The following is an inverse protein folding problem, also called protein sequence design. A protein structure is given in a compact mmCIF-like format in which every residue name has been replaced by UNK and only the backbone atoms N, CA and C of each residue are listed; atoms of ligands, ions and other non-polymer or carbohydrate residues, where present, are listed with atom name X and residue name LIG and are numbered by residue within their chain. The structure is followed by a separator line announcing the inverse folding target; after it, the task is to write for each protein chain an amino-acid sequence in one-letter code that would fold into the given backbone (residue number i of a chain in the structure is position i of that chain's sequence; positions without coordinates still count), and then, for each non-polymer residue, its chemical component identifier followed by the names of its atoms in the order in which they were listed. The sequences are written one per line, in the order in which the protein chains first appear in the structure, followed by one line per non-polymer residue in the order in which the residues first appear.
data_IF_167174884913
#
_entry.id   IF_167174884913
#
_cell.length_a   1.000
_cell.length_b   1.000
_cell.length_c   1.000
_cell.angle_alpha   90.00
_cell.angle_beta   90.00
_cell.angle_gamma   90.00
#
_symmetry.space_group_name_H-M   'P 1'
#
loop_
_entity.id
_entity.type
_entity.pdbx_description
1 polymer ?
#
# COMPACT_ATOMS: atom_id res chain seq x y z
N UNK A 1 -6.28 35.55 2.23
CA UNK A 1 -6.11 34.11 2.42
C UNK A 1 -7.19 33.97 1.40
N UNK A 2 -7.14 33.26 0.67
CA UNK A 2 -7.58 32.33 -0.92
C UNK A 2 -8.44 31.04 -0.36
N UNK A 3 -9.64 30.80 -1.03
CA UNK A 3 -10.22 29.32 -0.64
C UNK A 3 -9.31 28.41 -1.12
N UNK A 4 -8.52 28.38 -1.97
CA UNK A 4 -7.51 27.37 -2.70
C UNK A 4 -6.54 27.73 -1.33
N UNK A 5 -5.92 28.22 -0.97
CA UNK A 5 -4.70 28.34 -0.11
C UNK A 5 -5.35 27.29 1.29
N UNK A 6 -6.61 27.89 1.91
CA UNK A 6 -6.90 26.67 2.67
C UNK A 6 -7.03 25.38 2.26
N UNK A 7 -7.67 25.45 1.27
CA UNK A 7 -7.61 23.83 0.85
C UNK A 7 -6.13 22.94 0.73
N UNK A 8 -5.22 23.45 0.23
CA UNK A 8 -4.13 23.25 0.31
C UNK A 8 -3.22 22.98 2.00
N UNK A 9 -3.71 23.90 2.75
CA UNK A 9 -3.05 24.22 3.67
C UNK A 9 -3.76 22.08 4.81
N UNK A 10 -5.21 22.05 4.61
CA UNK A 10 -5.49 20.88 4.57
C UNK A 10 -4.96 19.46 4.41
N UNK A 11 -5.13 19.93 2.89
CA UNK A 11 -4.61 18.23 2.29
C UNK A 11 -3.32 18.33 2.80
N UNK A 12 -2.19 19.26 3.02
CA UNK A 12 -0.86 18.80 3.52
C UNK A 12 -0.58 18.95 5.10
N UNK A 13 -1.50 18.96 6.05
CA UNK A 13 -1.61 17.96 7.15
C UNK A 13 -2.18 16.93 6.81
N UNK A 14 -3.40 17.07 6.11
CA UNK A 14 -3.97 15.35 6.08
C UNK A 14 -2.99 14.18 5.75
N UNK A 15 -2.17 14.94 4.70
CA UNK A 15 -0.88 13.96 4.28
C UNK A 15 0.24 13.59 4.82
N UNK A 16 0.15 14.84 6.45
CA UNK A 16 1.58 14.53 7.06
C UNK A 16 0.90 13.58 8.02
N UNK A 17 -0.21 13.60 8.25
CA UNK A 17 -0.89 12.81 9.47
C UNK A 17 -0.83 11.35 8.84
N UNK A 18 -1.12 11.59 7.82
CA UNK A 18 -1.07 9.71 7.28
C UNK A 18 0.13 9.55 6.86
N UNK A 19 1.37 10.05 6.42
CA UNK A 19 2.83 9.53 6.90
C UNK A 19 2.90 9.33 7.90
N UNK A 20 2.66 9.59 8.99
CA UNK A 20 2.52 9.22 10.20
C UNK A 20 2.18 7.76 10.54
N UNK A 21 0.53 7.98 9.85
CA UNK A 21 0.38 6.09 10.21
C UNK A 21 0.90 5.14 9.61
N UNK A 22 1.50 5.46 7.99
CA UNK A 22 2.14 4.53 7.41
C UNK A 22 3.21 4.11 8.27
N UNK A 23 3.88 5.12 9.14
CA UNK A 23 4.86 5.30 10.05
C UNK A 23 5.02 4.03 11.32
N UNK A 24 3.68 4.27 11.91
CA UNK A 24 2.74 3.43 12.95
C UNK A 24 2.92 2.09 12.21
N UNK A 25 1.87 2.03 11.12
CA UNK A 25 2.02 0.48 10.45
C UNK A 25 3.04 -0.32 10.43
N UNK A 26 4.20 0.42 9.85
CA UNK A 26 5.10 -0.37 9.88
C UNK A 26 5.82 -0.98 10.68
N UNK A 27 5.80 -0.30 11.98
CA UNK A 27 6.21 -0.19 13.03
C UNK A 27 5.82 -1.30 13.85
N UNK A 28 4.31 -1.95 13.44
CA UNK A 28 2.90 -2.85 13.72
C UNK A 28 3.55 -3.82 13.18
N UNK A 29 3.66 -3.83 11.83
CA UNK A 29 4.19 -4.72 11.14
C UNK A 29 5.62 -5.71 11.47
N UNK A 30 6.22 -4.81 12.16
CA UNK A 30 7.78 -5.35 12.95
C UNK A 30 7.39 -6.05 13.92
N UNK A 31 6.36 -6.27 14.76
CA UNK A 31 5.99 -7.16 15.59
C UNK A 31 4.95 -8.45 15.56
N UNK A 32 4.89 -8.17 13.92
CA UNK A 32 3.67 -9.08 13.86
C UNK A 32 4.22 -10.73 13.46
N UNK A 33 4.39 -11.35 14.05
CA UNK A 33 4.85 -13.25 13.36
C UNK A 33 3.97 -13.06 11.83
N UNK A 34 4.98 -13.36 10.99
CA UNK A 34 5.31 -13.67 9.75
C UNK A 34 5.28 -12.73 8.90
N UNK A 35 5.58 -11.52 9.01
CA UNK A 35 6.37 -10.61 8.76
C UNK A 35 8.07 -10.70 8.60
N UNK A 36 8.45 -10.86 7.90
CA UNK A 36 10.38 -11.00 7.95
C UNK A 36 10.77 -9.24 7.93
N UNK A 37 11.91 -9.53 7.80
CA UNK A 37 12.39 -8.18 8.31
C UNK A 37 12.24 -7.57 6.34
N UNK A 38 13.12 -8.42 5.59
CA UNK A 38 13.18 -7.82 4.03
C UNK A 38 11.38 -7.54 3.90
N UNK A 39 10.11 -7.98 4.11
CA UNK A 39 8.79 -7.81 3.60
C UNK A 39 8.29 -6.74 4.40
N UNK A 40 9.23 -6.29 5.60
CA UNK A 40 8.49 -5.13 6.31
C UNK A 40 9.42 -3.53 5.39
N UNK A 41 10.58 -4.09 5.24
CA UNK A 41 11.45 -2.83 4.27
C UNK A 41 10.56 -2.65 2.68
N UNK A 42 9.93 -3.78 2.43
CA UNK A 42 9.57 -4.09 0.85
C UNK A 42 8.14 -3.19 0.85
N UNK A 43 7.23 -3.30 2.18
CA UNK A 43 6.07 -2.57 2.14
C UNK A 43 6.14 -1.31 2.57
N UNK A 44 7.55 -0.42 3.15
CA UNK A 44 7.46 0.60 3.79
C UNK A 44 7.99 1.78 2.18
N UNK A 45 8.65 0.67 1.50
CA UNK A 45 8.93 1.48 0.24
C UNK A 45 7.59 1.55 -0.50
N UNK A 46 7.14 0.73 -0.64
CA UNK A 46 6.13 0.32 -1.27
C UNK A 46 4.76 1.42 -1.04
N UNK A 47 4.85 1.78 0.69
CA UNK A 47 3.77 2.57 1.09
C UNK A 47 4.60 3.93 0.99
N UNK A 48 5.63 4.38 1.24
CA UNK A 48 6.21 5.56 0.23
C UNK A 48 5.97 5.40 -0.80
N UNK A 49 6.01 4.83 -2.05
CA UNK A 49 5.79 5.61 -3.18
C UNK A 49 4.47 5.82 -3.11
N UNK A 50 3.45 5.11 -2.84
CA UNK A 50 1.85 5.63 -2.59
C UNK A 50 1.71 7.04 -2.07
N UNK A 51 2.08 7.09 -1.12
CA UNK A 51 2.51 8.63 -0.61
C UNK A 51 2.94 9.54 -1.24
N UNK A 52 3.66 9.85 -2.06
CA UNK A 52 4.42 10.15 -3.30
C UNK A 52 2.97 10.48 -4.48
N UNK A 53 2.59 9.44 -4.66
CA UNK A 53 1.14 9.76 -5.40
C UNK A 53 0.62 10.49 -5.17
N UNK A 54 -0.38 10.21 -4.20
CA UNK A 54 -1.60 10.85 -3.56
C UNK A 54 -1.08 11.87 -3.50
N UNK A 55 0.03 12.36 -2.86
CA UNK A 55 0.67 13.65 -3.01
C UNK A 55 0.56 14.71 -4.51
N UNK A 56 1.78 13.90 -4.91
CA UNK A 56 1.61 14.49 -6.61
C UNK A 56 0.47 14.76 -7.11
N UNK A 57 -0.64 13.80 -7.38
CA UNK A 57 -1.86 13.85 -7.86
C UNK A 57 -2.80 14.49 -6.96
N UNK A 58 -2.17 15.35 -5.67
CA UNK A 58 -3.42 16.16 -5.25
C UNK A 58 -4.84 15.29 -4.72
N UNK A 59 -4.68 14.20 -4.17
CA UNK A 59 -5.54 13.36 -3.40
C UNK A 59 -5.41 13.75 -2.06
N UNK A 60 -6.83 13.66 -1.43
CA UNK A 60 -6.58 13.43 0.20
C UNK A 60 -6.72 11.88 0.36
N UNK A 61 -5.54 11.22 1.25
CA UNK A 61 -5.40 10.26 1.16
C UNK A 61 -6.85 9.25 2.07
N UNK A 62 -7.30 9.70 3.17
CA UNK A 62 -8.18 9.33 3.36
C UNK A 62 -9.52 8.88 2.46
N UNK A 63 -9.83 10.03 1.74
CA UNK A 63 -10.93 9.68 1.44
C UNK A 63 -10.84 9.53 -0.19
N UNK A 64 -9.49 8.48 -0.48
CA UNK A 64 -8.84 8.44 -2.06
C UNK A 64 -10.41 7.97 -2.53
N UNK A 65 -10.68 7.76 -3.86
CA UNK A 65 -12.05 7.10 -4.79
C UNK A 65 -11.14 5.79 -4.88
N UNK A 66 -12.13 4.69 -5.50
CA UNK A 66 -11.66 3.86 -6.91
C UNK A 66 -11.47 4.10 -7.83
N UNK A 67 -11.57 5.31 -8.27
CA UNK A 67 -11.32 5.95 -10.07
C UNK A 67 -9.98 6.00 -9.41
N UNK A 68 -9.51 6.69 -8.64
CA UNK A 68 -8.21 7.44 -8.36
C UNK A 68 -6.86 5.94 -8.05
N UNK A 69 -7.53 5.18 -7.57
CA UNK A 69 -7.03 3.96 -6.78
C UNK A 69 -6.82 2.79 -8.28
N UNK A 70 -7.80 3.25 -9.30
CA UNK A 70 -6.98 2.38 -10.35
C UNK A 70 -6.69 3.19 -11.46
N UNK A 71 -6.55 4.52 -11.13
CA UNK A 71 -5.22 5.32 -12.10
C UNK A 71 -4.16 5.15 -10.85
N UNK A 72 -3.91 4.75 -9.88
CA UNK A 72 -2.48 4.30 -9.72
C UNK A 72 -2.60 3.22 -10.15
N UNK A 73 -3.33 2.06 -10.23
CA UNK A 73 -2.66 0.97 -11.00
C UNK A 73 -2.24 1.05 -12.31
N UNK A 74 -2.84 1.52 -12.90
CA UNK A 74 -2.70 1.71 -14.00
C UNK A 74 -1.22 2.33 -14.86
N UNK A 75 -0.40 3.13 -13.94
CA UNK A 75 0.69 4.01 -14.13
C UNK A 75 1.96 2.67 -13.97
N UNK A 76 1.53 1.59 -13.13
CA UNK A 76 2.62 0.23 -13.24
C UNK A 76 2.65 -0.16 -14.40
N UNK A 77 1.28 -0.50 -15.07
CA UNK A 77 1.57 -1.22 -16.17
C UNK A 77 2.07 -0.43 -18.01
N UNK A 78 2.28 1.02 -17.49
CA UNK A 78 2.89 1.98 -18.48
C UNK A 78 4.26 1.75 -18.27
N UNK A 79 4.65 1.43 -17.03
CA UNK A 79 5.80 1.04 -16.02
C UNK A 79 6.53 -0.31 -16.24
N UNK A 80 6.09 -1.17 -17.29
CA UNK A 80 6.20 -2.17 -17.14
C UNK A 80 6.79 -3.16 -15.72
N UNK A 81 6.33 -2.75 -14.53
CA UNK A 81 6.34 -3.55 -13.18
C UNK A 81 6.02 -5.14 -13.37
N UNK A 82 6.55 -6.03 -13.18
CA UNK A 82 6.71 -7.32 -12.70
C UNK A 82 5.23 -7.51 -11.99
N UNK A 83 4.28 -8.74 -12.47
CA UNK A 83 3.06 -8.71 -11.63
C UNK A 83 3.30 -9.24 -10.19
N UNK A 84 4.11 -9.42 -9.50
CA UNK A 84 4.78 -9.89 -8.59
C UNK A 84 4.60 -8.29 -7.53
N UNK A 85 5.66 -7.55 -7.64
CA UNK A 85 5.05 -6.21 -7.66
C UNK A 85 4.11 -5.52 -7.62
N UNK A 86 3.35 -5.22 -8.83
CA UNK A 86 1.92 -4.83 -8.48
C UNK A 86 0.93 -5.07 -7.32
N UNK A 87 1.21 -6.62 -7.09
CA UNK A 87 0.53 -7.36 -6.24
C UNK A 87 0.97 -6.88 -4.79
N UNK A 88 2.27 -6.64 -4.66
CA UNK A 88 2.91 -6.29 -3.36
C UNK A 88 2.96 -5.38 -2.70
N UNK A 89 2.74 -4.12 -3.92
CA UNK A 89 2.32 -2.78 -4.13
C UNK A 89 0.63 -3.04 -3.25
N UNK A 90 0.07 -3.57 -3.89
CA UNK A 90 -1.59 -3.51 -3.46
C UNK A 90 -1.70 -4.10 -1.81
N UNK A 91 -1.08 -5.66 -1.76
CA UNK A 91 -0.97 -6.00 -0.56
C UNK A 91 -0.95 -4.82 0.80
N UNK A 92 0.41 -4.45 0.39
CA UNK A 92 0.90 -3.15 1.79
C UNK A 92 -0.06 -1.96 1.66
N UNK A 93 -0.67 -1.42 0.59
CA UNK A 93 -1.76 -0.28 0.71
C UNK A 93 -2.97 -0.87 1.24
N UNK A 94 -4.03 -2.18 0.87
CA UNK A 94 -4.82 -2.83 1.14
C UNK A 94 -4.38 -3.28 2.74
N UNK A 95 -3.27 -3.60 2.97
CA UNK A 95 -3.18 -3.67 4.81
C UNK A 95 -3.32 -2.36 5.60
N UNK A 96 -2.98 -1.57 5.16
CA UNK A 96 -2.86 -0.27 5.52
C UNK A 96 -4.03 0.24 6.31
N UNK A 97 -4.84 0.63 5.24
CA UNK A 97 -6.06 0.79 5.59
C UNK A 97 -6.94 0.23 5.88
N UNK A 98 -6.56 -1.26 5.85
CA UNK A 98 -6.96 -2.36 6.96
C UNK A 98 -6.85 -1.96 8.74
N UNK A 99 -5.94 -1.84 8.53
CA UNK A 99 -5.32 -1.37 9.83
C UNK A 99 -5.81 -0.27 10.52
N UNK A 100 -5.70 1.23 9.52
CA UNK A 100 -6.44 2.30 9.99
C UNK A 100 -7.67 2.48 10.45
N UNK A 101 -8.72 1.49 9.45
CA UNK A 101 -10.18 1.24 10.17
C UNK A 101 -9.97 0.24 11.59
N UNK A 102 -8.99 -0.75 11.71
CA UNK A 102 -9.07 -1.32 12.93
C UNK A 102 -8.37 -0.87 14.20
N UNK A 103 -7.40 0.15 13.90
CA UNK A 103 -7.26 1.07 14.85
C UNK A 103 -8.26 2.42 15.19
N UNK A 104 -9.50 2.48 14.64
CA UNK A 104 -10.26 3.46 14.56
C UNK A 104 -9.88 4.60 14.17
N UNK A 105 -8.62 4.62 13.19
CA UNK A 105 -8.29 6.16 12.79
C UNK A 105 -9.03 6.54 11.35
N UNK A 106 -9.37 6.06 10.80
CA UNK A 106 -10.64 6.18 9.46
C UNK A 106 -11.54 5.16 9.62
N UNK A 107 -13.12 5.93 9.38
CA UNK A 107 -14.00 4.98 9.35
C UNK A 107 -14.25 3.86 8.03
N UNK A 108 -13.23 4.28 6.89
CA UNK A 108 -13.52 3.42 5.61
C UNK A 108 -12.78 2.83 5.21
N UNK A 109 -12.48 1.98 4.94
CA UNK A 109 -11.60 0.89 3.95
C UNK A 109 -11.36 1.54 2.31
N UNK A 110 -10.40 3.02 2.40
CA UNK A 110 -10.79 3.07 0.70
C UNK A 110 -10.17 2.08 -0.38
N UNK A 111 -9.37 1.35 -0.21
CA UNK A 111 -8.97 0.13 -0.98
C UNK A 111 -9.54 -1.41 -0.89
N UNK A 112 -10.44 -1.49 -0.56
CA UNK A 112 -11.17 -2.57 -0.12
C UNK A 112 -11.76 -3.33 -1.40
N UNK A 113 -12.31 -2.19 -2.43
CA UNK A 113 -12.78 -2.60 -3.69
C UNK A 113 -11.61 -2.78 -4.64
N UNK A 114 -9.92 -2.38 -4.51
CA UNK A 114 -9.29 -2.63 -4.92
C UNK A 114 -8.71 -3.99 -5.63
N UNK A 115 -8.71 -4.42 -6.73
CA UNK A 115 -8.26 -6.01 -7.29
C UNK A 115 -6.91 -5.85 -8.08
N UNK A 116 -5.89 -6.60 -8.22
CA UNK A 116 -4.57 -6.11 -9.08
C UNK A 116 -5.06 -6.70 -10.37
N UNK A 117 -4.47 -6.57 -11.31
CA UNK A 117 -4.29 -7.77 -12.70
C UNK A 117 -4.63 -9.04 -12.25
N UNK A 118 -5.38 -9.06 -13.19
CA UNK A 118 -5.99 -10.96 -13.13
C UNK A 118 -5.09 -11.82 -13.34
N UNK A 119 -4.15 -11.97 -12.02
CA UNK A 119 -3.63 -13.74 -12.04
C UNK A 119 -5.08 -14.74 -11.46
N UNK A 120 -4.73 -16.03 -11.99
CA UNK A 120 -5.75 -16.99 -11.81
C UNK A 120 -6.09 -16.92 -10.55
N UNK A 121 -7.38 -16.66 -9.95
CA UNK A 121 -7.84 -16.66 -8.51
C UNK A 121 -7.35 -17.22 -7.47
N UNK A 122 -6.35 -16.77 -6.24
CA UNK A 122 -6.33 -17.38 -5.15
C UNK A 122 -6.67 -15.98 -4.31
N UNK A 123 -7.54 -15.83 -3.84
CA UNK A 123 -8.10 -14.86 -2.87
C UNK A 123 -7.07 -14.82 -1.29
N UNK A 124 -6.66 -13.87 -0.89
CA UNK A 124 -6.07 -14.33 -0.07
C UNK A 124 -6.84 -14.17 1.83
N UNK A 125 -7.13 -15.58 1.56
CA UNK A 125 -7.21 -16.11 2.45
C UNK A 125 -5.58 -15.89 3.59
N UNK A 126 -5.90 -15.50 4.90
CA UNK A 126 -4.89 -15.12 5.77
C UNK A 126 -4.14 -15.96 5.71
N UNK A 127 -2.75 -15.42 4.99
CA UNK A 127 -1.50 -16.00 4.40
C UNK A 127 -1.06 -16.04 6.05
N UNK A 128 -1.00 -17.93 6.37
CA UNK A 128 -0.45 -18.52 7.62
C UNK A 128 1.37 -18.29 7.38
N UNK A 129 2.06 -18.21 8.27
CA UNK A 129 3.28 -17.30 8.16
C UNK A 129 4.30 -18.85 7.31
N UNK A 130 3.60 -19.84 6.62
CA UNK A 130 4.12 -21.19 6.30
C UNK A 130 4.18 -20.50 4.75
N UNK A 131 3.73 -19.68 4.17
CA UNK A 131 3.52 -19.87 2.84
C UNK A 131 4.43 -18.53 2.32
N UNK A 132 5.02 -17.88 3.26
CA UNK A 132 6.37 -16.65 2.86
C UNK A 132 7.66 -17.45 2.53
N UNK A 133 7.45 -18.55 3.06
CA UNK A 133 9.21 -19.85 2.75
C UNK A 133 9.00 -20.04 1.38
N UNK A 134 7.82 -19.92 0.81
CA UNK A 134 7.95 -20.53 -1.03
C UNK A 134 8.63 -19.67 -1.94
N UNK A 135 7.98 -18.10 -1.30
CA UNK A 135 8.34 -17.08 -2.57
C UNK A 135 10.45 -16.64 -2.44
N UNK A 136 11.01 -17.52 -1.20
CA UNK A 136 12.02 -17.34 -1.34
C UNK A 136 13.22 -18.22 -1.78
N UNK A 137 12.19 -19.27 -2.48
CA UNK A 137 12.67 -20.60 -3.21
C UNK A 137 12.39 -20.47 -4.58
N UNK A 138 12.27 -18.95 -5.10
CA UNK A 138 12.30 -18.91 -6.86
C UNK A 138 13.52 -17.82 -7.12
N UNK A 139 14.37 -17.56 -5.63
CA UNK A 139 15.98 -16.66 -6.53
C UNK A 139 16.79 -17.81 -6.27
N UNK A 140 16.60 -18.77 -6.56
CA UNK A 140 17.68 -19.61 -6.88
C UNK A 140 17.79 -19.95 -8.44
N UNK A 141 18.37 -19.64 -9.45
CA UNK A 141 19.05 -19.99 -10.74
C UNK A 141 19.32 -18.78 -10.95
N UNK A 142 20.76 -18.47 -10.68
CA UNK A 142 21.97 -18.01 -12.04
C UNK A 142 23.08 -18.57 -11.31
N UNK A 143 23.66 -19.61 -10.89
CA UNK A 143 24.64 -20.12 -10.91
C UNK A 143 25.70 -19.67 -11.69
N UNK A 144 26.76 -19.01 -12.26
CA UNK A 144 27.28 -18.92 -13.40
C UNK A 144 28.66 -17.91 -12.66
#
# INVERSE_FOLDING_TARGET
MSEEDSRAGLRQEELTQFKHYVTSYVRYLSGVDGFSAHTVKAYKADLRQYCDWVAREGIMPLDVTHRELRRWLAEFSSSHYCVSTIDRHLSSVKGLYRWLVHEGLTEKDCAAALVGPKRDQILPHTMSAEEVERLVSSCDMATD
#
